data_IF_045667711892
#
_entry.id   IF_045667711892
#
_cell.length_a   1.000
_cell.length_b   1.000
_cell.length_c   1.000
_cell.angle_alpha   90.00
_cell.angle_beta   90.00
_cell.angle_gamma   90.00
#
_symmetry.space_group_name_H-M   'P 1'
#
loop_
_entity.id
_entity.type
_entity.pdbx_description
1 polymer ?
#
# COMPACT_ATOMS: atom_id res chain seq x y z
N UNK A 1 -14.31 -20.79 -1.32
CA UNK A 1 -13.86 -19.44 -0.55
C UNK A 1 -13.43 -20.14 1.01
N UNK A 2 -11.87 -20.49 1.30
CA UNK A 2 -11.98 -20.86 2.61
C UNK A 2 -12.23 -19.44 3.51
N UNK A 3 -13.30 -19.88 4.10
CA UNK A 3 -13.41 -18.74 5.85
C UNK A 3 -12.71 -18.31 5.92
N UNK A 4 -12.09 -17.44 6.18
CA UNK A 4 -11.09 -16.77 7.13
C UNK A 4 -11.39 -17.33 8.37
N UNK A 5 -11.10 -17.73 8.92
CA UNK A 5 -10.93 -18.45 10.33
C UNK A 5 -10.48 -16.75 11.42
N UNK A 6 -11.28 -16.30 12.24
CA UNK A 6 -11.00 -15.10 13.43
C UNK A 6 -9.58 -15.45 14.07
N UNK A 7 -8.09 -14.75 13.85
CA UNK A 7 -7.11 -14.81 14.34
C UNK A 7 -7.15 -15.05 16.05
N UNK A 8 -6.99 -16.07 16.94
CA UNK A 8 -7.13 -15.95 18.60
C UNK A 8 -6.16 -15.65 19.11
N UNK A 9 -4.64 -16.55 18.34
CA UNK A 9 -3.69 -16.02 19.10
C UNK A 9 -2.45 -15.88 18.11
N UNK A 10 -1.51 -15.16 18.75
CA UNK A 10 -0.26 -14.64 18.17
C UNK A 10 0.83 -14.77 18.70
N UNK A 11 1.62 -15.91 19.07
CA UNK A 11 2.82 -16.37 19.69
C UNK A 11 4.01 -16.13 18.89
N UNK A 12 4.87 -15.53 19.55
CA UNK A 12 5.71 -15.06 19.26
C UNK A 12 7.41 -14.90 20.25
N UNK A 13 8.35 -15.58 19.44
CA UNK A 13 9.87 -15.80 20.03
C UNK A 13 10.92 -15.10 19.34
N UNK A 14 11.33 -14.18 19.76
CA UNK A 14 12.47 -13.06 19.13
C UNK A 14 14.00 -13.46 20.23
N UNK A 15 14.90 -13.67 19.40
CA UNK A 15 16.06 -13.59 19.58
C UNK A 15 17.09 -12.62 19.21
N UNK A 16 17.51 -12.05 19.45
CA UNK A 16 18.58 -10.89 18.87
C UNK A 16 18.12 -10.62 17.57
N UNK A 17 17.07 -9.66 17.66
CA UNK A 17 16.22 -8.81 17.16
C UNK A 17 16.29 -7.25 16.82
N UNK A 18 17.83 -6.90 16.08
CA UNK A 18 17.91 -4.97 16.38
C UNK A 18 17.42 -4.57 17.53
N UNK A 19 18.30 -5.17 18.74
CA UNK A 19 18.25 -4.71 19.98
C UNK A 19 17.63 -5.19 21.02
N UNK A 20 16.60 -5.94 20.61
CA UNK A 20 15.49 -7.30 21.32
C UNK A 20 17.18 -8.50 21.31
N UNK A 21 17.60 -8.57 22.64
CA UNK A 21 18.37 -9.90 22.64
C UNK A 21 17.71 -11.20 22.81
N UNK A 22 16.61 -10.85 24.05
CA UNK A 22 15.59 -12.12 24.06
C UNK A 22 14.32 -11.40 24.62
N UNK A 23 12.75 -11.96 23.90
CA UNK A 23 11.73 -11.60 24.11
C UNK A 23 10.82 -12.69 23.54
N UNK A 24 9.84 -13.05 24.55
CA UNK A 24 8.80 -14.23 24.06
C UNK A 24 7.20 -13.55 24.48
N UNK A 25 6.21 -13.93 24.00
CA UNK A 25 5.15 -13.92 24.59
C UNK A 25 4.34 -14.30 23.51
N UNK A 26 3.04 -14.01 23.51
CA UNK A 26 1.62 -14.23 23.14
C UNK A 26 0.71 -13.13 23.31
N UNK A 27 -0.15 -12.83 22.25
CA UNK A 27 -1.03 -12.28 21.97
C UNK A 27 -2.15 -12.43 22.03
N UNK A 28 -3.56 -12.20 22.79
CA UNK A 28 -4.70 -13.45 22.59
C UNK A 28 -5.74 -12.18 22.24
N UNK A 29 -6.27 -12.57 21.00
CA UNK A 29 -7.52 -11.68 20.34
C UNK A 29 -8.56 -12.53 20.46
N UNK A 30 -8.64 -13.61 21.25
CA UNK A 30 -10.01 -14.35 21.77
C UNK A 30 -11.13 -13.33 22.02
N UNK A 31 -12.55 -13.83 21.25
CA UNK A 31 -13.66 -12.98 21.50
C UNK A 31 -14.44 -13.83 22.44
N UNK A 32 -14.73 -13.56 23.21
CA UNK A 32 -15.83 -13.84 24.58
C UNK A 32 -17.29 -13.05 24.59
N UNK A 33 -18.21 -13.82 25.43
CA UNK A 33 -19.08 -12.56 25.35
C UNK A 33 -18.67 -11.52 26.17
N UNK A 34 -17.96 -11.19 27.03
CA UNK A 34 -17.53 -9.81 27.72
C UNK A 34 -16.26 -9.07 27.14
N UNK A 35 -15.59 -9.93 26.14
CA UNK A 35 -14.19 -9.33 25.75
C UNK A 35 -14.27 -9.83 23.95
N UNK A 36 -14.27 -9.05 23.18
CA UNK A 36 -13.60 -8.65 21.86
C UNK A 36 -12.24 -7.66 21.82
N UNK A 37 -11.15 -8.41 21.35
CA UNK A 37 -9.38 -8.37 21.86
C UNK A 37 -9.65 -7.91 20.17
N UNK A 38 -9.54 -7.14 18.99
CA UNK A 38 -9.24 -6.47 17.84
C UNK A 38 -7.40 -6.22 17.76
N UNK A 39 -7.22 -4.94 18.84
CA UNK A 39 -5.64 -4.16 19.27
C UNK A 39 -5.35 -4.51 19.91
N UNK A 40 -3.94 -4.44 20.18
CA UNK A 40 -2.64 -4.50 21.47
C UNK A 40 -2.48 -3.58 21.10
N UNK A 41 -1.60 -2.51 22.13
CA UNK A 41 -1.10 -1.76 22.32
C UNK A 41 0.84 -2.27 22.98
N UNK A 42 1.66 -2.23 22.48
CA UNK A 42 2.60 -2.34 22.81
C UNK A 42 3.37 -0.93 23.45
N UNK A 43 3.96 -0.97 24.55
CA UNK A 43 4.41 0.18 25.42
C UNK A 43 5.23 0.03 26.20
N UNK A 44 6.50 0.54 25.76
CA UNK A 44 7.96 0.71 26.21
C UNK A 44 8.49 1.84 26.54
N UNK A 45 9.52 2.25 27.54
CA UNK A 45 10.10 3.32 28.31
C UNK A 45 10.83 4.08 27.05
N UNK A 46 11.79 2.76 26.65
CA UNK A 46 12.80 3.00 25.41
C UNK A 46 12.24 2.93 24.10
N UNK A 47 12.61 3.53 23.12
CA UNK A 47 11.91 3.94 21.95
C UNK A 47 12.68 2.39 21.14
N UNK A 48 14.00 2.19 21.01
CA UNK A 48 14.63 0.73 20.24
C UNK A 48 13.42 -0.36 20.44
N UNK A 49 13.38 -0.83 21.46
CA UNK A 49 12.70 -2.52 21.77
C UNK A 49 11.38 -2.38 20.83
N UNK A 50 10.95 -0.72 20.61
CA UNK A 50 9.12 -0.54 20.10
C UNK A 50 9.54 -0.60 17.98
N UNK A 51 10.29 0.18 17.79
CA UNK A 51 11.18 -0.15 16.40
C UNK A 51 11.75 -1.32 16.36
N UNK A 52 12.20 -1.97 17.52
CA UNK A 52 13.10 -3.82 16.69
C UNK A 52 11.91 -4.61 16.52
N UNK A 53 10.95 -4.47 17.28
CA UNK A 53 9.98 -5.12 17.11
C UNK A 53 8.82 -5.15 16.23
N UNK A 54 8.71 -3.38 15.37
CA UNK A 54 8.20 -3.20 13.82
C UNK A 54 9.15 -3.91 12.79
N UNK A 55 10.42 -3.41 13.24
CA UNK A 55 11.31 -3.73 12.16
C UNK A 55 12.08 -5.15 11.45
N UNK A 56 11.61 -6.20 12.41
CA UNK A 56 11.36 -7.28 13.00
C UNK A 56 10.13 -8.52 12.07
N UNK A 57 9.25 -7.67 12.53
CA UNK A 57 7.76 -7.83 11.28
C UNK A 57 7.74 -7.54 10.22
N UNK A 58 8.64 -6.10 9.81
CA UNK A 58 8.97 -6.00 8.42
C UNK A 58 9.61 -6.80 7.72
N UNK A 59 10.57 -7.04 8.08
CA UNK A 59 11.89 -8.01 7.21
C UNK A 59 10.74 -9.73 7.17
N UNK A 60 9.88 -10.40 7.84
CA UNK A 60 8.80 -10.75 7.87
C UNK A 60 8.02 -10.83 6.23
N UNK A 61 7.53 -9.65 6.80
CA UNK A 61 6.44 -8.89 5.29
C UNK A 61 7.30 -8.97 3.84
N UNK A 62 9.12 -8.49 4.15
CA UNK A 62 9.68 -8.10 2.76
C UNK A 62 10.33 -9.96 2.47
N UNK A 63 9.87 -10.97 2.98
CA UNK A 63 10.65 -12.29 2.87
C UNK A 63 12.12 -12.12 2.90
N UNK A 64 12.09 -11.46 4.16
CA UNK A 64 13.92 -11.25 4.09
C UNK A 64 14.26 -11.43 6.12
N UNK A 65 13.81 -12.39 6.37
CA UNK A 65 13.97 -12.85 7.93
C UNK A 65 15.75 -13.38 7.85
N UNK A 66 15.90 -14.02 6.55
CA UNK A 66 17.62 -14.26 6.94
C UNK A 66 18.60 -13.05 7.13
N UNK A 67 17.69 -11.84 7.29
CA UNK A 67 18.46 -10.40 7.11
C UNK A 67 18.47 -10.33 8.68
N UNK A 68 17.48 -11.36 9.82
CA UNK A 68 16.72 -10.70 10.84
C UNK A 68 18.22 -10.64 11.99
N UNK A 69 19.47 -9.80 12.76
CA UNK A 69 20.17 -9.74 13.46
C UNK A 69 20.30 -8.79 14.68
N UNK A 70 21.35 -8.85 15.22
CA UNK A 70 21.77 -7.47 16.10
C UNK A 70 22.29 -6.60 15.41
N UNK A 71 22.06 -4.96 15.47
CA UNK A 71 22.91 -3.82 14.77
C UNK A 71 24.31 -3.81 15.41
N UNK A 72 24.29 -4.47 16.71
CA UNK A 72 25.49 -3.66 17.01
C UNK A 72 26.76 -4.59 16.77
N UNK A 73 26.27 -5.96 17.27
CA UNK A 73 27.70 -6.97 16.72
C UNK A 73 27.46 -8.09 15.84
N UNK A 74 26.49 -7.57 14.89
CA UNK A 74 25.65 -8.28 13.61
C UNK A 74 25.73 -9.96 14.28
N UNK A 75 25.07 -10.32 15.25
CA UNK A 75 24.77 -11.67 15.26
C UNK A 75 23.19 -12.05 14.77
N UNK A 76 23.51 -12.92 14.16
CA UNK A 76 22.44 -13.59 13.33
C UNK A 76 21.13 -13.71 14.68
N UNK A 77 20.07 -13.16 14.31
CA UNK A 77 19.04 -13.50 15.02
C UNK A 77 17.80 -14.04 14.61
N UNK A 78 17.14 -14.61 15.16
CA UNK A 78 15.86 -15.54 15.26
C UNK A 78 14.64 -15.16 15.84
N UNK A 79 13.20 -14.80 14.61
CA UNK A 79 12.26 -14.76 15.03
C UNK A 79 11.50 -15.82 14.77
N UNK A 80 10.25 -16.53 15.76
CA UNK A 80 9.65 -17.40 15.20
C UNK A 80 7.83 -16.76 15.87
N UNK A 81 7.53 -16.74 15.17
CA UNK A 81 6.16 -15.94 15.14
C UNK A 81 5.24 -17.07 14.51
N UNK A 82 3.68 -17.43 15.45
CA UNK A 82 2.83 -18.34 14.68
C UNK A 82 1.11 -17.60 14.86
N UNK A 83 0.63 -17.65 14.38
CA UNK A 83 -0.72 -17.33 14.44
C UNK A 83 -1.11 -18.97 14.67
N UNK A 84 -1.99 -18.93 15.78
CA UNK A 84 -3.38 -19.93 16.19
C UNK A 84 -2.50 -21.22 16.28
N UNK A 85 -0.89 -21.33 15.83
CA UNK A 85 -0.26 -22.46 15.88
C UNK A 85 0.19 -22.85 14.32
N UNK A 86 -0.29 -21.90 13.44
CA UNK A 86 0.78 -21.74 12.15
C UNK A 86 1.62 -21.03 11.78
N UNK A 87 3.01 -21.18 11.35
CA UNK A 87 3.94 -20.15 10.85
C UNK A 87 3.60 -18.25 10.21
N UNK A 88 3.92 -17.95 10.67
CA UNK A 88 3.61 -16.59 10.01
C UNK A 88 4.23 -16.58 8.72
N UNK A 89 3.21 -16.14 7.56
CA UNK A 89 3.74 -15.68 6.13
C UNK A 89 3.85 -13.93 6.04
N UNK A 90 4.29 -14.10 5.17
CA UNK A 90 4.23 -12.10 5.12
C UNK A 90 3.03 -12.13 4.34
N UNK A 91 2.09 -12.91 3.93
CA UNK A 91 0.65 -12.32 3.57
C UNK A 91 -0.15 -11.93 4.78
N UNK A 92 0.22 -12.81 5.88
CA UNK A 92 -0.06 -12.41 7.33
C UNK A 92 0.06 -11.38 8.20
N UNK A 93 1.49 -10.36 7.23
CA UNK A 93 1.70 -9.16 7.87
C UNK A 93 1.90 -7.78 7.02
N UNK A 94 1.65 -6.72 8.01
CA UNK A 94 1.28 -5.51 7.04
C UNK A 94 2.42 -4.54 8.06
N UNK A 95 3.17 -3.85 8.04
CA UNK A 95 3.76 -3.00 9.10
C UNK A 95 4.06 -1.68 7.97
N UNK A 96 3.39 -0.74 9.00
CA UNK A 96 3.37 0.93 8.59
C UNK A 96 4.15 1.12 9.19
N UNK A 97 5.04 2.35 8.43
CA UNK A 97 6.58 2.89 8.89
C UNK A 97 5.91 4.54 9.21
N UNK A 98 6.29 5.17 10.22
CA UNK A 98 5.79 6.38 10.80
C UNK A 98 6.61 7.73 9.71
N UNK A 99 7.13 7.09 9.11
CA UNK A 99 8.33 8.40 8.49
C UNK A 99 7.92 8.52 7.10
N UNK A 100 7.05 7.27 6.57
CA UNK A 100 6.77 7.17 4.72
C UNK A 100 5.80 8.49 4.38
N UNK A 101 6.34 9.58 3.80
CA UNK A 101 5.12 10.90 3.85
C UNK A 101 4.54 10.40 2.83
N UNK A 102 4.42 8.97 1.90
CA UNK A 102 3.25 8.59 0.81
C UNK A 102 3.49 7.29 1.20
N UNK A 103 2.30 6.91 1.63
CA UNK A 103 1.88 5.11 1.37
C UNK A 103 1.41 4.82 0.29
N UNK A 104 2.65 3.70 -0.44
CA UNK A 104 3.11 3.09 -1.19
C UNK A 104 2.33 1.27 -0.89
N UNK A 105 1.16 0.89 -0.67
CA UNK A 105 1.16 -0.17 -0.65
C UNK A 105 0.53 -0.68 -2.06
N UNK A 106 0.94 -1.94 -2.79
CA UNK A 106 0.45 -2.40 -3.71
C UNK A 106 -1.60 -2.51 -3.78
N UNK A 107 -1.70 -2.51 -2.78
CA UNK A 107 -3.21 -2.57 -2.40
C UNK A 107 -3.91 -1.77 -1.54
N UNK A 108 -4.07 -0.40 -1.63
CA UNK A 108 -4.78 0.83 -0.81
C UNK A 108 -5.96 -0.23 -0.25
N UNK A 109 -6.41 -0.73 -1.10
CA UNK A 109 -7.62 -1.27 -0.23
C UNK A 109 -7.47 -2.51 0.71
N UNK A 110 -6.11 -2.73 0.97
CA UNK A 110 -6.46 -4.00 1.83
C UNK A 110 -6.34 -3.29 3.79
N UNK A 111 -6.04 -2.31 3.50
CA UNK A 111 -6.61 -1.74 4.94
C UNK A 111 -8.26 -0.99 4.78
N UNK A 112 -8.88 -1.33 3.85
CA UNK A 112 -10.53 -1.00 3.75
C UNK A 112 -10.97 -2.79 4.81
N UNK A 113 -11.69 -1.95 5.85
CA UNK A 113 -12.19 -3.71 6.73
C UNK A 113 -13.76 -3.58 5.34
N UNK A 114 -14.09 -2.66 4.71
CA UNK A 114 -15.55 -2.77 3.80
C UNK A 114 -15.16 -3.68 2.54
N UNK A 115 -15.47 -4.33 2.29
CA UNK A 115 -15.44 -5.49 1.51
C UNK A 115 -15.84 -5.29 0.24
N UNK A 116 -17.12 -4.78 0.13
CA UNK A 116 -17.52 -3.96 -1.03
C UNK A 116 -17.07 -2.92 -1.59
N UNK A 117 -16.74 -1.53 -0.66
CA UNK A 117 -15.95 -0.73 -1.07
C UNK A 117 -14.43 -0.96 -1.35
N UNK A 118 -13.54 -1.89 -1.13
CA UNK A 118 -12.14 -3.19 -1.20
C UNK A 118 -12.58 -3.08 -3.18
N UNK A 119 -13.73 -4.18 -3.17
CA UNK A 119 -13.76 -4.35 -4.57
C UNK A 119 -13.91 -3.12 -5.76
N UNK A 120 -15.03 -2.17 -5.10
CA UNK A 120 -15.15 -0.75 -5.66
C UNK A 120 -13.63 -0.16 -6.11
N UNK A 121 -13.06 0.08 -5.35
CA UNK A 121 -12.01 1.02 -5.46
C UNK A 121 -10.68 -0.10 -6.51
N UNK A 122 -10.58 -1.04 -6.26
CA UNK A 122 -9.60 -2.16 -7.18
C UNK A 122 -10.42 -1.84 -8.45
N UNK A 123 -11.24 -2.16 -8.72
CA UNK A 123 -11.89 -2.14 -10.13
C UNK A 123 -11.97 -0.46 -10.86
N UNK A 124 -12.03 0.29 -9.97
CA UNK A 124 -11.67 1.61 -10.54
C UNK A 124 -9.82 2.14 -10.61
N UNK A 125 -9.16 1.48 -9.81
CA UNK A 125 -7.59 1.57 -9.85
C UNK A 125 -7.42 0.44 -11.14
N UNK A 126 -8.27 -0.43 -11.88
CA UNK A 126 -8.01 -1.32 -12.92
C UNK A 126 -7.95 -0.24 -14.21
N UNK A 127 -9.53 0.20 -13.92
CA UNK A 127 -10.21 1.25 -14.96
C UNK A 127 -9.01 2.34 -15.59
N UNK A 128 -8.75 2.92 -14.32
CA UNK A 128 -7.60 3.98 -14.46
C UNK A 128 -6.27 3.85 -15.19
N UNK A 129 -6.05 2.49 -14.85
CA UNK A 129 -4.72 2.02 -14.99
C UNK A 129 -4.69 1.76 -16.91
N UNK A 130 -6.14 1.08 -16.69
CA UNK A 130 -6.43 0.93 -18.40
C UNK A 130 -6.40 1.93 -19.83
N UNK A 131 -7.48 2.85 -18.92
CA UNK A 131 -7.63 4.05 -19.78
C UNK A 131 -6.22 5.24 -19.89
N UNK A 132 -5.41 5.12 -18.53
CA UNK A 132 -4.39 5.58 -19.14
C UNK A 132 -2.95 4.63 -20.30
N UNK A 133 -3.15 3.39 -20.54
CA UNK A 133 -2.70 2.75 -21.33
C UNK A 133 -2.77 2.66 -22.83
N UNK A 134 -4.33 3.14 -22.85
CA UNK A 134 -4.66 3.59 -23.98
C UNK A 134 -4.74 4.80 -24.37
N UNK A 135 -4.84 5.57 -23.37
CA UNK A 135 -4.11 7.30 -23.86
C UNK A 135 -2.61 7.15 -24.31
N UNK A 136 -1.74 6.54 -23.85
CA UNK A 136 -0.09 6.48 -23.77
C UNK A 136 -0.03 5.91 -25.38
N UNK A 137 -0.84 4.78 -25.73
CA UNK A 137 -0.96 3.97 -27.32
C UNK A 137 -1.68 5.42 -28.48
N UNK A 138 -2.33 6.25 -27.98
CA UNK A 138 -2.73 7.24 -28.47
C UNK A 138 -2.00 8.70 -28.80
N UNK A 139 -1.42 9.00 -27.29
CA UNK A 139 -0.83 10.59 -27.47
C UNK A 139 0.72 10.14 -27.79
N UNK A 140 0.68 8.85 -27.53
CA UNK A 140 2.40 9.35 -27.44
C UNK A 140 3.43 9.35 -26.24
N UNK A 141 2.80 9.94 -25.78
CA UNK A 141 2.77 10.09 -24.24
C UNK A 141 3.47 9.00 -23.25
N UNK A 142 4.47 9.27 -22.61
CA UNK A 142 4.53 7.74 -21.69
C UNK A 142 3.68 8.26 -20.07
N UNK A 143 2.93 7.15 -19.56
CA UNK A 143 2.60 7.05 -18.48
C UNK A 143 3.39 7.39 -17.21
N UNK A 144 4.95 6.65 -17.39
CA UNK A 144 5.90 7.27 -16.62
C UNK A 144 7.19 7.03 -17.61
N UNK A 145 8.43 8.30 -17.01
CA UNK A 145 9.10 8.28 -18.08
C UNK A 145 10.41 8.76 -16.35
N UNK A 146 11.42 8.13 -16.71
CA UNK A 146 12.62 8.86 -16.23
C UNK A 146 13.37 9.78 -16.64
N UNK A 147 13.56 10.78 -15.45
CA UNK A 147 14.57 11.91 -16.09
C UNK A 147 14.93 12.50 -15.22
N UNK A 148 16.54 12.37 -15.16
CA UNK A 148 17.57 12.59 -14.07
C UNK A 148 17.76 12.30 -12.89
N UNK A 149 16.79 10.82 -13.00
CA UNK A 149 16.73 9.83 -11.93
C UNK A 149 15.30 9.84 -11.11
N UNK A 150 15.05 10.87 -11.74
CA UNK A 150 13.15 11.18 -10.52
C UNK A 150 12.40 10.13 -11.92
N UNK A 151 11.14 9.98 -10.81
CA UNK A 151 9.84 8.99 -11.95
C UNK A 151 8.47 10.35 -12.26
N UNK A 152 8.94 10.70 -13.44
CA UNK A 152 7.42 11.39 -13.22
C UNK A 152 6.62 10.76 -14.32
N UNK A 153 5.40 11.56 -14.17
CA UNK A 153 4.01 10.51 -14.58
C UNK A 153 3.84 12.10 -15.98
N UNK A 154 3.88 11.94 -16.67
CA UNK A 154 4.17 12.95 -18.08
C UNK A 154 2.77 12.72 -18.80
N UNK A 155 2.33 11.76 -18.28
CA UNK A 155 0.62 11.78 -19.40
C UNK A 155 -0.45 12.51 -18.14
N UNK A 156 0.14 11.55 -16.64
CA UNK A 156 -0.97 12.38 -15.97
C UNK A 156 -1.07 13.41 -15.58
N UNK A 157 0.07 14.68 -15.73
CA UNK A 157 0.70 15.63 -15.47
C UNK A 157 -0.50 16.62 -16.20
N UNK A 158 -0.11 16.62 -17.87
CA UNK A 158 -0.61 16.63 -18.80
C UNK A 158 -2.08 16.71 -18.87
N UNK A 159 -2.86 15.69 -18.64
CA UNK A 159 -4.12 15.44 -18.43
C UNK A 159 -4.83 16.70 -17.28
N UNK A 160 -4.00 16.40 -16.40
CA UNK A 160 -4.93 17.65 -15.31
C UNK A 160 -4.60 18.60 -15.68
N UNK A 161 -3.40 19.45 -16.17
CA UNK A 161 -3.17 20.48 -16.66
C UNK A 161 -3.90 20.58 -17.70
N UNK A 162 -3.98 20.43 -19.00
CA UNK A 162 -5.11 20.37 -20.01
C UNK A 162 -6.97 20.57 -19.65
N UNK A 163 -7.05 19.57 -18.92
CA UNK A 163 -8.45 20.09 -18.37
C UNK A 163 -8.52 20.62 -17.13
N UNK A 164 -7.58 21.29 -16.81
CA UNK A 164 -7.90 22.27 -15.04
C UNK A 164 -8.56 21.41 -14.09
N UNK A 165 -7.86 20.06 -14.12
CA UNK A 165 -7.81 19.19 -13.19
C UNK A 165 -7.78 19.86 -11.29
N UNK A 166 -8.48 19.15 -10.62
CA UNK A 166 -7.75 19.27 -8.78
C UNK A 166 -6.87 18.32 -8.67
N UNK A 167 -5.73 17.83 -8.87
CA UNK A 167 -4.80 17.15 -8.82
C UNK A 167 -4.85 15.68 -8.97
N UNK A 168 -6.01 15.01 -9.10
CA UNK A 168 -6.46 13.85 -9.71
C UNK A 168 -7.16 13.63 -10.73
N UNK A 169 -6.82 12.97 -11.66
CA UNK A 169 -7.65 12.52 -12.88
C UNK A 169 -8.90 11.98 -12.49
N UNK A 170 -9.38 11.14 -11.48
CA UNK A 170 -10.09 10.24 -10.82
C UNK A 170 -11.20 10.95 -10.31
N UNK A 171 -11.01 12.55 -9.76
CA UNK A 171 -11.80 13.61 -9.04
C UNK A 171 -11.89 14.56 -10.14
N UNK A 172 -11.29 14.43 -11.06
CA UNK A 172 -11.19 15.54 -12.29
C UNK A 172 -12.69 14.91 -13.59
N UNK A 173 -12.89 14.00 -13.33
CA UNK A 173 -13.93 12.94 -14.23
C UNK A 173 -15.05 13.35 -14.50
N UNK A 174 -15.77 13.99 -12.99
CA UNK A 174 -17.04 14.69 -13.05
C UNK A 174 -16.88 15.62 -13.83
N UNK A 175 -15.82 16.39 -14.22
CA UNK A 175 -15.59 17.56 -14.62
C UNK A 175 -15.61 17.23 -16.35
N UNK A 176 -15.69 15.67 -16.55
CA UNK A 176 -15.61 15.48 -17.98
C UNK A 176 -16.87 14.99 -18.17
N UNK A 177 -17.59 13.81 -17.12
CA UNK A 177 -18.75 13.61 -17.78
C UNK A 177 -19.72 14.43 -18.06
N UNK A 178 -19.76 15.84 -18.04
CA UNK A 178 -21.12 16.48 -18.58
C UNK A 178 -20.84 17.13 -19.97
N UNK A 179 -19.66 16.41 -20.40
CA UNK A 179 -19.05 16.96 -21.91
C UNK A 179 -18.81 15.32 -22.88
N UNK A 180 -19.04 14.43 -22.03
CA UNK A 180 -19.18 13.51 -22.94
C UNK A 180 -20.69 12.85 -24.19
N UNK A 181 -20.01 12.68 -25.12
CA UNK A 181 -20.88 12.38 -26.34
C UNK A 181 -21.00 13.94 -27.31
N UNK A 182 -20.18 15.01 -26.83
CA UNK A 182 -20.14 16.05 -27.88
C UNK A 182 -19.20 15.69 -29.21
N UNK A 183 -19.85 15.44 -30.04
CA UNK A 183 -18.82 14.99 -31.42
C UNK A 183 -18.63 16.68 -32.06
N UNK A 184 -17.48 16.33 -32.20
CA UNK A 184 -16.40 17.82 -32.63
C UNK A 184 -15.85 17.37 -34.26
N UNK A 185 -16.01 16.46 -34.52
CA UNK A 185 -15.96 15.85 -35.76
C UNK A 185 -15.77 16.36 -37.01
N UNK A 186 -17.05 17.56 -37.01
CA UNK A 186 -17.56 18.75 -37.89
C UNK A 186 -16.24 19.77 -37.98
N UNK A 187 -15.84 19.90 -36.83
CA UNK A 187 -14.69 20.87 -36.82
C UNK A 187 -13.79 20.75 -37.30
N UNK A 188 -12.69 21.39 -38.03
CA UNK A 188 -11.79 21.23 -38.66
C UNK A 188 -10.71 21.69 -37.40
N UNK A 189 -9.11 20.89 -37.54
CA UNK A 189 -8.32 20.94 -36.75
C UNK A 189 -7.84 22.51 -36.85
N UNK A 190 -7.74 22.41 -38.11
CA UNK A 190 -7.11 24.45 -38.61
C UNK A 190 -8.06 25.25 -38.17
N UNK A 191 -9.25 25.02 -38.03
CA UNK A 191 -10.22 26.15 -37.05
C UNK A 191 -10.68 26.45 -35.94
N UNK A 192 -9.52 25.93 -35.35
CA UNK A 192 -9.24 26.29 -33.81
C UNK A 192 -7.98 26.41 -33.72
N UNK A 193 -6.85 25.41 -34.33
CA UNK A 193 -5.40 25.76 -33.88
C UNK A 193 -4.63 26.15 -34.97
N UNK A 194 -4.80 26.71 -35.94
CA UNK A 194 -3.89 26.74 -37.07
C UNK A 194 -4.17 28.63 -36.79
N UNK A 195 -3.10 29.39 -36.29
CA UNK A 195 -3.48 30.95 -36.00
C UNK A 195 -3.30 31.61 -37.93
N UNK A 196 -3.92 31.41 -38.64
CA UNK A 196 -3.86 32.96 -39.41
C UNK A 196 -3.96 34.18 -38.78
#
# INVERSE_FOLDING_TARGET
MKKGGIMQKVKYNLTNCYGIHKMDGEFDFSSNEEKSTNAVAIYAKNGLMKTSFAKTFKKIQDKKQKEIRDEIFDIPGEATITIDGKDISEEDVFVIKSFEASYQSTNLADLLVDESIKEKIVEVLKLKSDLLKDLEKASGLKIKRIQQGKNIRELESEIIEDFSMDGSILLGLELIQGRIGIDFSEIKYSDIFDNT
#
